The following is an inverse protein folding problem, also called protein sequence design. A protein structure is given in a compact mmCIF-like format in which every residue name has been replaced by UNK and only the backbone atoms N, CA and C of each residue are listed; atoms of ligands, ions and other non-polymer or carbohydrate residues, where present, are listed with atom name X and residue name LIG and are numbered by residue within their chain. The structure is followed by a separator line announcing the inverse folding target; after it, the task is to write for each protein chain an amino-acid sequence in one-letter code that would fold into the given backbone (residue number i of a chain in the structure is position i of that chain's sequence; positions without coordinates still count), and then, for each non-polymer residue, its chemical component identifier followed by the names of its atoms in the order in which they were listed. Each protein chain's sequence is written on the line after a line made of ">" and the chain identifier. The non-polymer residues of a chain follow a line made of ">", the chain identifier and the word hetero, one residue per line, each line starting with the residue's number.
data_IF_312231526317
#
_entry.id   IF_312231526317
#
_cell.length_a   1.000
_cell.length_b   1.000
_cell.length_c   1.000
_cell.angle_alpha   90.00
_cell.angle_beta   90.00
_cell.angle_gamma   90.00
#
_symmetry.space_group_name_H-M   'P 1'
#
loop_
_entity.id
_entity.type
_entity.pdbx_description
1 polymer ?
#
# COMPACT_ATOMS: atom_id res chain seq x y z
N UNK A 1 -16.55 -0.27 -9.14
CA UNK A 1 -15.12 -1.61 -9.81
C UNK A 1 -14.65 -1.88 -8.67
N UNK A 2 -14.51 -3.54 -8.42
CA UNK A 2 -13.58 -3.94 -7.70
C UNK A 2 -12.42 -3.94 -8.24
N UNK A 3 -11.24 -3.47 -7.42
CA UNK A 3 -9.80 -3.50 -8.00
C UNK A 3 -8.92 -5.47 -7.30
N UNK A 4 -8.48 -5.69 -8.47
CA UNK A 4 -7.82 -7.37 -7.50
C UNK A 4 -6.43 -6.51 -7.20
N UNK A 5 -6.20 -7.09 -5.62
CA UNK A 5 -5.04 -6.85 -5.35
C UNK A 5 -3.82 -8.08 -5.84
N UNK A 6 -2.77 -7.91 -6.29
CA UNK A 6 -1.94 -8.68 -6.56
C UNK A 6 -0.06 -8.42 -5.84
N UNK A 7 -0.22 -9.52 -4.74
CA UNK A 7 1.24 -9.12 -3.96
C UNK A 7 2.74 -9.35 -4.63
N UNK A 8 3.37 -9.01 -5.19
CA UNK A 8 4.99 -9.23 -5.01
C UNK A 8 5.15 -10.31 -4.09
N UNK A 9 6.35 -10.81 -4.61
CA UNK A 9 7.41 -11.75 -3.31
C UNK A 9 7.95 -11.08 -2.52
N UNK A 10 8.47 -9.73 -2.49
CA UNK A 10 8.90 -9.14 -1.60
C UNK A 10 7.70 -8.56 -0.56
N UNK A 11 6.53 -7.74 -1.16
CA UNK A 11 5.75 -7.76 -0.39
C UNK A 11 5.16 -8.87 0.73
N UNK A 12 4.97 -10.16 0.31
CA UNK A 12 5.04 -10.73 1.08
C UNK A 12 5.82 -11.14 2.45
N UNK A 13 7.26 -11.05 1.58
CA UNK A 13 7.98 -10.98 3.39
C UNK A 13 8.20 -10.06 3.86
N UNK A 14 7.59 -8.66 3.40
CA UNK A 14 7.33 -7.39 4.28
C UNK A 14 6.17 -7.26 4.84
N UNK A 15 5.00 -7.94 4.18
CA UNK A 15 3.76 -8.05 5.16
C UNK A 15 3.99 -8.98 6.59
N UNK A 16 5.04 -9.97 6.70
CA UNK A 16 5.64 -10.74 7.51
C UNK A 16 5.80 -10.22 8.53
N UNK A 17 6.99 -9.45 7.89
CA UNK A 17 7.59 -8.15 9.17
C UNK A 17 6.76 -7.22 9.77
N UNK A 18 5.51 -6.77 9.01
CA UNK A 18 4.79 -5.89 9.02
C UNK A 18 3.24 -6.22 9.95
N UNK A 19 3.11 -7.63 10.33
CA UNK A 19 2.74 -8.18 11.11
C UNK A 19 2.98 -8.38 12.75
N UNK A 20 4.42 -8.59 12.50
CA UNK A 20 4.95 -8.43 13.90
C UNK A 20 5.13 -7.19 14.69
N UNK A 21 5.37 -5.75 13.78
CA UNK A 21 5.18 -4.81 14.66
C UNK A 21 4.16 -4.21 14.89
N UNK A 22 3.22 -5.03 15.00
CA UNK A 22 1.75 -4.47 15.33
C UNK A 22 0.63 -3.28 13.88
N UNK A 23 1.65 -3.23 12.72
CA UNK A 23 1.04 -2.62 11.78
C UNK A 23 0.13 -3.30 10.79
N UNK A 24 -0.14 -4.12 11.13
CA UNK A 24 -1.12 -5.35 10.24
C UNK A 24 -2.32 -4.85 9.88
N UNK A 25 -3.61 -4.08 11.00
CA UNK A 25 -4.53 -3.75 10.73
C UNK A 25 -4.65 -2.14 10.14
N UNK A 26 -3.52 -1.94 10.03
CA UNK A 26 -3.18 -0.34 8.97
C UNK A 26 -2.96 -0.92 7.99
N UNK A 27 -2.54 -1.61 7.34
CA UNK A 27 -2.22 -1.91 6.04
C UNK A 27 -3.23 -2.72 5.33
N UNK A 28 -4.10 -3.58 6.16
CA UNK A 28 -5.18 -3.88 5.52
C UNK A 28 -6.25 -2.99 5.39
N UNK A 29 -6.44 -2.32 6.63
CA UNK A 29 -7.21 -0.67 5.82
C UNK A 29 -7.04 -0.45 4.53
N UNK A 30 -5.71 0.16 4.29
CA UNK A 30 -5.19 0.71 3.21
C UNK A 30 -5.44 -0.53 1.85
N UNK A 31 -5.41 -1.59 2.07
CA UNK A 31 -5.22 -2.72 0.50
C UNK A 31 -6.78 -2.89 0.54
N UNK A 32 -7.89 -2.48 1.94
CA UNK A 32 -9.71 -2.31 1.45
C UNK A 32 -9.46 -1.12 1.05
N UNK A 33 -9.22 0.00 1.15
CA UNK A 33 -8.98 0.66 0.08
C UNK A 33 -8.48 0.84 -1.54
N UNK A 34 -7.53 0.20 -1.37
CA UNK A 34 -7.08 -0.34 -2.67
C UNK A 34 -7.95 -1.45 -3.38
N UNK A 35 -9.04 -2.05 -2.77
CA UNK A 35 -8.85 -2.99 -3.77
C UNK A 35 -10.60 -2.10 -3.74
N UNK A 36 -11.76 -0.95 -3.29
CA UNK A 36 -12.14 -0.32 -3.66
C UNK A 36 -12.29 0.84 -4.70
N UNK A 37 -11.03 1.75 -4.43
CA UNK A 37 -10.41 3.00 -5.31
C UNK A 37 -9.05 3.30 -4.92
N UNK A 38 -8.07 2.91 -5.92
CA UNK A 38 -7.24 3.10 -5.54
C UNK A 38 -6.07 4.51 -5.68
N UNK A 39 -7.48 5.29 -6.20
CA UNK A 39 -6.90 6.87 -6.40
C UNK A 39 -7.99 7.17 -5.43
N UNK A 40 -8.64 6.78 -4.43
CA UNK A 40 -9.38 7.91 -3.69
C UNK A 40 -8.30 8.31 -2.40
N UNK A 41 -9.37 9.73 -2.11
CA UNK A 41 -8.57 10.57 -1.17
C UNK A 41 -9.89 11.10 -0.10
N UNK A 42 -9.94 11.00 0.84
CA UNK A 42 -8.78 10.17 1.60
C UNK A 42 -8.82 8.98 1.77
N UNK A 43 -7.64 8.20 2.08
CA UNK A 43 -6.37 8.72 2.36
C UNK A 43 -5.57 9.23 1.42
N UNK A 44 -4.68 10.37 1.85
CA UNK A 44 -3.64 11.09 0.44
C UNK A 44 -3.29 9.62 0.00
N UNK A 45 -2.89 9.98 -1.07
CA UNK A 45 -1.08 9.22 -1.82
C UNK A 45 -0.52 10.59 -3.00
N UNK A 46 0.55 9.38 -2.85
CA UNK A 46 1.88 10.47 -3.47
C UNK A 46 2.24 9.78 -5.01
N UNK A 47 2.12 9.77 -6.21
CA UNK A 47 2.98 9.60 -7.34
C UNK A 47 4.13 9.63 -6.95
N UNK A 48 4.77 8.17 -7.24
CA UNK A 48 6.70 8.00 -7.10
C UNK A 48 7.13 8.89 -8.40
N UNK A 49 8.26 9.59 -8.72
CA UNK A 49 8.90 10.04 -9.56
C UNK A 49 10.33 9.28 -10.03
N UNK A 50 11.02 9.24 -11.04
CA UNK A 50 12.32 8.54 -11.34
C UNK A 50 12.12 7.16 -11.83
N UNK A 51 12.56 6.34 -11.50
CA UNK A 51 12.89 4.64 -11.51
C UNK A 51 11.77 4.15 -10.87
N UNK A 52 10.60 4.52 -10.14
CA UNK A 52 9.75 4.19 -9.45
C UNK A 52 8.46 5.00 -10.11
N UNK A 53 8.53 5.68 -11.93
CA UNK A 53 7.63 6.37 -12.02
C UNK A 53 6.30 5.27 -12.65
N UNK A 54 5.14 5.87 -12.30
CA UNK A 54 3.75 4.68 -12.46
C UNK A 54 3.47 3.92 -11.26
N UNK A 55 4.33 3.95 -10.05
CA UNK A 55 3.93 3.51 -8.56
C UNK A 55 3.60 4.48 -8.26
N UNK A 56 2.68 4.28 -7.41
CA UNK A 56 2.06 5.12 -6.09
C UNK A 56 2.15 4.80 -4.49
N UNK A 57 2.30 5.54 -3.56
CA UNK A 57 2.74 5.71 -2.73
C UNK A 57 1.63 5.82 -1.23
N UNK A 58 1.42 5.23 -0.53
CA UNK A 58 0.21 5.22 0.76
C UNK A 58 1.22 5.30 2.25
N UNK A 59 0.67 6.33 2.96
CA UNK A 59 1.06 6.25 4.23
C UNK A 59 0.91 5.24 5.25
N UNK A 60 0.97 4.25 5.68
CA UNK A 60 0.94 3.19 6.77
C UNK A 60 0.96 4.09 8.25
N UNK A 61 2.37 4.50 8.78
CA UNK A 61 2.29 5.64 9.84
C UNK A 61 3.84 6.39 9.34
N UNK A 62 4.44 7.19 9.61
CA UNK A 62 5.28 8.39 9.75
C UNK A 62 6.62 7.52 8.59
N UNK A 63 7.00 5.98 9.17
CA UNK A 63 8.08 5.19 9.13
C UNK A 63 8.13 4.63 6.90
N UNK A 64 6.97 3.99 7.62
CA UNK A 64 6.63 3.17 6.54
C UNK A 64 5.39 3.81 5.82
N UNK A 65 5.62 3.14 3.91
CA UNK A 65 4.87 3.24 3.17
C UNK A 65 4.03 1.94 2.09
N UNK A 66 3.44 1.91 2.15
CA UNK A 66 2.36 1.19 1.15
C UNK A 66 2.81 1.48 -0.57
N UNK A 67 3.52 0.93 -0.74
CA UNK A 67 4.13 0.80 -2.76
C UNK A 67 2.98 0.22 -3.25
N UNK A 68 2.85 0.51 -4.71
CA UNK A 68 1.52 -0.24 -5.60
C UNK A 68 1.61 0.43 -6.50
N UNK A 69 1.14 -0.38 -7.61
CA UNK A 69 1.11 0.56 -9.19
C UNK A 69 -0.16 0.05 -9.83
#
# INVERSE_FOLDING_TARGET
>A
MTWQIAYTHQAKKDAKKLARSGLKLKAEKLLSVLSQDPFQTPPPFESLIGDLQGSYSRRINIQHRLVYQ
#
